data_IF_513900036157
#
_entry.id   IF_513900036157
#
_cell.length_a   1.000
_cell.length_b   1.000
_cell.length_c   1.000
_cell.angle_alpha   90.00
_cell.angle_beta   90.00
_cell.angle_gamma   90.00
#
_symmetry.space_group_name_H-M   'P 1'
#
loop_
_entity.id
_entity.type
_entity.pdbx_description
1 polymer ?
#
# COMPACT_ATOMS: atom_id res chain seq x y z
N UNK A 1 -23.64 -10.32 -47.00
CA UNK A 1 -23.52 -12.22 -47.37
C UNK A 1 -22.46 -12.14 -45.89
N UNK A 2 -23.34 -12.31 -44.78
CA UNK A 2 -22.25 -12.84 -43.47
C UNK A 2 -22.35 -14.38 -43.60
N UNK A 3 -21.01 -15.22 -43.25
CA UNK A 3 -21.15 -16.42 -42.66
C UNK A 3 -21.67 -16.84 -42.00
N UNK A 4 -23.36 -17.17 -41.58
CA UNK A 4 -23.59 -17.92 -40.78
C UNK A 4 -22.68 -19.53 -40.11
N UNK A 5 -21.74 -18.48 -39.11
CA UNK A 5 -20.98 -19.85 -38.61
C UNK A 5 -22.13 -21.21 -37.56
N UNK A 6 -22.50 -21.78 -38.33
CA UNK A 6 -23.67 -23.16 -37.60
C UNK A 6 -22.73 -23.78 -35.92
N UNK A 7 -22.97 -22.85 -34.97
CA UNK A 7 -22.53 -23.63 -33.86
C UNK A 7 -23.37 -24.97 -33.14
N UNK A 8 -22.77 -26.02 -33.70
CA UNK A 8 -23.30 -27.09 -33.05
C UNK A 8 -22.93 -27.47 -31.90
N UNK A 9 -23.69 -27.63 -31.10
CA UNK A 9 -24.36 -27.99 -29.53
C UNK A 9 -23.92 -29.02 -29.83
N UNK A 10 -23.01 -29.74 -29.47
CA UNK A 10 -22.63 -30.83 -28.98
C UNK A 10 -22.56 -31.36 -27.57
N UNK A 11 -23.54 -31.92 -27.23
CA UNK A 11 -23.84 -33.11 -26.19
C UNK A 11 -23.41 -32.49 -24.52
N UNK A 12 -24.96 -31.78 -23.90
CA UNK A 12 -24.38 -31.66 -22.52
C UNK A 12 -23.85 -32.92 -21.84
N UNK A 13 -22.79 -32.63 -20.99
CA UNK A 13 -22.52 -33.82 -20.05
C UNK A 13 -22.99 -33.48 -18.85
N UNK A 14 -23.72 -34.40 -18.56
CA UNK A 14 -24.54 -34.43 -17.06
C UNK A 14 -23.45 -34.12 -15.94
N UNK A 15 -23.97 -33.53 -14.89
CA UNK A 15 -22.93 -33.44 -13.56
C UNK A 15 -22.76 -34.54 -12.74
N UNK A 16 -22.06 -35.36 -13.08
CA UNK A 16 -21.74 -36.38 -12.15
C UNK A 16 -20.82 -35.56 -10.95
N UNK A 17 -21.44 -35.71 -10.12
CA UNK A 17 -20.60 -35.26 -8.71
C UNK A 17 -19.88 -37.04 -8.24
N UNK A 18 -18.59 -37.37 -8.58
CA UNK A 18 -18.32 -38.19 -8.01
C UNK A 18 -18.26 -38.04 -6.10
N UNK A 19 -19.16 -38.51 -4.92
CA UNK A 19 -18.61 -38.00 -3.71
C UNK A 19 -17.62 -38.92 -2.95
N UNK A 20 -16.48 -38.71 -3.16
CA UNK A 20 -15.42 -39.12 -2.38
C UNK A 20 -15.84 -38.78 -0.81
N UNK A 21 -16.25 -39.90 0.06
CA UNK A 21 -16.28 -39.71 1.63
C UNK A 21 -14.69 -39.97 2.27
N UNK A 22 -14.85 -39.03 3.42
CA UNK A 22 -13.97 -39.02 4.26
C UNK A 22 -13.38 -37.26 4.37
N UNK A 23 -13.89 -36.85 5.65
CA UNK A 23 -14.42 -35.68 6.01
C UNK A 23 -13.27 -34.54 6.20
N UNK A 24 -13.54 -33.08 5.71
CA UNK A 24 -13.41 -31.81 6.41
C UNK A 24 -14.24 -30.95 5.78
N UNK A 25 -15.49 -30.29 6.54
CA UNK A 25 -16.30 -29.05 5.91
C UNK A 25 -15.47 -27.98 6.00
N UNK A 26 -14.98 -27.68 4.63
CA UNK A 26 -14.48 -26.29 4.63
C UNK A 26 -14.97 -25.60 3.16
N UNK A 27 -15.84 -24.72 3.64
CA UNK A 27 -16.13 -23.87 2.43
C UNK A 27 -15.94 -23.53 0.98
N UNK A 28 -16.93 -23.88 0.46
CA UNK A 28 -17.04 -23.61 -0.61
C UNK A 28 -16.98 -22.22 -1.17
N UNK A 29 -15.37 -22.56 -1.90
CA UNK A 29 -14.41 -21.51 -2.62
C UNK A 29 -14.80 -21.79 -4.00
N UNK A 30 -15.60 -21.07 -4.57
CA UNK A 30 -15.83 -20.99 -6.03
C UNK A 30 -14.98 -21.06 -6.85
N UNK A 31 -14.41 -22.22 -8.01
CA UNK A 31 -13.35 -22.53 -7.98
C UNK A 31 -13.28 -22.03 -9.34
N UNK A 32 -12.76 -20.46 -9.26
CA UNK A 32 -12.93 -19.40 -10.32
C UNK A 32 -11.90 -19.80 -11.25
N UNK A 33 -10.78 -20.56 -11.12
CA UNK A 33 -10.20 -21.01 -12.00
C UNK A 33 -10.24 -22.02 -13.11
N UNK A 34 -11.07 -23.13 -12.29
CA UNK A 34 -11.72 -24.06 -13.08
C UNK A 34 -12.89 -23.44 -14.24
N UNK A 35 -13.57 -22.50 -13.29
CA UNK A 35 -14.87 -21.47 -14.32
C UNK A 35 -14.47 -20.52 -15.50
N UNK A 36 -12.91 -20.15 -15.02
CA UNK A 36 -12.48 -19.15 -16.12
C UNK A 36 -12.01 -19.74 -17.20
N UNK A 37 -11.33 -21.05 -17.14
CA UNK A 37 -11.29 -22.14 -17.74
C UNK A 37 -12.02 -22.68 -19.00
N UNK A 38 -13.13 -23.21 -18.45
CA UNK A 38 -14.58 -23.03 -19.32
C UNK A 38 -14.88 -21.99 -20.01
N UNK A 39 -14.81 -20.93 -19.66
CA UNK A 39 -15.49 -19.90 -20.19
C UNK A 39 -14.70 -19.27 -21.28
N UNK A 40 -13.43 -19.51 -21.36
CA UNK A 40 -12.17 -18.46 -22.07
C UNK A 40 -12.49 -19.23 -23.15
N UNK A 41 -13.07 -20.21 -24.56
CA UNK A 41 -13.20 -20.39 -25.13
C UNK A 41 -14.11 -19.36 -26.07
N UNK A 42 -14.73 -18.81 -24.97
CA UNK A 42 -16.36 -17.78 -25.21
C UNK A 42 -15.66 -16.56 -25.83
N UNK A 43 -14.82 -16.11 -25.19
CA UNK A 43 -14.02 -14.80 -25.33
C UNK A 43 -12.56 -14.76 -26.48
N UNK A 44 -12.74 -13.67 -27.54
CA UNK A 44 -11.42 -13.68 -28.29
C UNK A 44 -10.35 -13.12 -27.40
N UNK A 45 -8.81 -13.34 -27.67
CA UNK A 45 -8.09 -12.55 -27.00
C UNK A 45 -7.85 -11.79 -27.70
N UNK A 46 -7.58 -10.31 -26.38
CA UNK A 46 -7.45 -8.43 -27.02
C UNK A 46 -6.58 -8.29 -27.70
N UNK A 47 -6.79 -8.02 -28.92
CA UNK A 47 -6.06 -7.42 -29.80
C UNK A 47 -4.85 -6.68 -29.37
N UNK A 48 -3.40 -7.09 -29.43
CA UNK A 48 -2.36 -6.52 -29.22
C UNK A 48 -2.24 -5.43 -29.71
N UNK A 49 -1.75 -4.20 -29.23
CA UNK A 49 -1.81 -2.70 -29.91
C UNK A 49 -0.25 -3.30 -30.76
N UNK A 50 -0.73 -3.03 -31.95
CA UNK A 50 0.03 -3.30 -33.11
C UNK A 50 0.54 -1.89 -33.34
N UNK A 51 1.82 -1.61 -33.08
CA UNK A 51 2.43 -0.38 -33.11
C UNK A 51 2.93 0.59 -34.00
N UNK A 52 2.74 -0.03 -35.02
CA UNK A 52 2.69 0.04 -36.85
C UNK A 52 1.34 -0.54 -37.04
N UNK A 53 1.54 0.95 -37.90
CA UNK A 53 0.45 0.58 -39.07
C UNK A 53 1.32 0.29 -40.83
N UNK A 54 1.19 -0.78 -40.83
CA UNK A 54 1.03 -1.30 -42.19
C UNK A 54 1.34 -0.76 -43.75
N UNK A 55 2.63 -0.17 -43.42
CA UNK A 55 3.31 0.56 -44.51
C UNK A 55 4.05 -0.22 -45.42
N UNK A 56 4.62 -1.33 -44.98
CA UNK A 56 5.24 -1.82 -45.73
C UNK A 56 4.91 -3.47 -45.83
N UNK A 57 3.46 -3.47 -46.32
CA UNK A 57 2.48 -4.30 -46.73
C UNK A 57 2.82 -5.22 -47.69
N UNK A 58 3.76 -5.85 -47.78
CA UNK A 58 4.47 -6.77 -48.57
C UNK A 58 4.08 -8.31 -47.75
N UNK A 59 3.17 -8.73 -47.45
CA UNK A 59 3.75 -10.48 -47.20
C UNK A 59 3.66 -10.69 -45.94
N UNK A 60 2.28 -10.07 -44.60
CA UNK A 60 2.33 -10.70 -43.70
C UNK A 60 2.15 -12.07 -43.48
N UNK A 61 2.99 -13.00 -43.57
CA UNK A 61 2.76 -14.51 -42.75
C UNK A 61 2.54 -13.65 -41.36
N UNK A 62 1.43 -15.27 -40.84
CA UNK A 62 1.13 -14.68 -39.70
C UNK A 62 2.39 -15.67 -39.06
N UNK A 63 3.34 -14.91 -37.95
CA UNK A 63 4.40 -15.35 -37.26
C UNK A 63 4.09 -17.18 -36.49
N UNK A 64 4.54 -17.90 -36.65
CA UNK A 64 4.27 -19.08 -35.97
C UNK A 64 4.05 -19.15 -34.46
N UNK A 65 3.15 -19.63 -33.62
CA UNK A 65 2.04 -19.22 -32.45
C UNK A 65 3.38 -18.79 -32.06
N UNK A 66 4.21 -17.94 -30.87
CA UNK A 66 5.62 -17.62 -30.25
C UNK A 66 5.49 -18.97 -29.48
N UNK A 67 6.92 -19.52 -29.02
CA UNK A 67 6.90 -20.97 -28.80
C UNK A 67 6.44 -19.98 -27.41
N UNK A 68 5.66 -20.85 -26.30
CA UNK A 68 5.52 -20.98 -25.02
C UNK A 68 6.93 -20.41 -24.25
N UNK A 69 6.90 -19.64 -24.14
CA UNK A 69 7.97 -18.84 -23.09
C UNK A 69 7.93 -19.43 -22.05
N UNK A 70 9.18 -20.79 -21.63
CA UNK A 70 9.36 -21.30 -20.41
C UNK A 70 9.08 -20.16 -19.23
N UNK A 71 8.21 -20.64 -18.69
CA UNK A 71 8.24 -19.71 -17.24
C UNK A 71 9.62 -19.93 -16.34
N UNK A 72 10.31 -19.08 -16.56
CA UNK A 72 11.72 -19.37 -15.50
C UNK A 72 11.09 -19.14 -14.25
N UNK A 73 11.35 -20.19 -13.62
CA UNK A 73 10.99 -20.69 -12.49
C UNK A 73 11.51 -19.24 -11.41
N UNK A 74 10.10 -18.69 -11.30
CA UNK A 74 10.77 -17.72 -10.10
C UNK A 74 11.54 -17.73 -8.82
N UNK A 75 12.66 -17.45 -8.56
CA UNK A 75 13.72 -18.08 -8.03
C UNK A 75 13.08 -16.34 -7.03
N UNK A 76 12.80 -16.99 -5.66
CA UNK A 76 12.29 -15.86 -4.42
C UNK A 76 11.57 -14.81 -4.95
N UNK A 77 10.28 -13.99 -4.33
CA UNK A 77 9.94 -12.76 -4.49
C UNK A 77 11.05 -11.91 -4.14
N UNK A 78 11.72 -11.38 -5.37
CA UNK A 78 12.33 -10.13 -5.28
C UNK A 78 11.03 -9.31 -5.01
N UNK A 79 11.15 -7.99 -3.99
CA UNK A 79 10.31 -6.67 -3.69
C UNK A 79 9.70 -6.47 -4.83
N UNK A 80 8.33 -6.12 -5.10
CA UNK A 80 7.65 -5.10 -5.92
C UNK A 80 8.63 -4.29 -5.94
N UNK A 81 8.82 -3.62 -7.30
CA UNK A 81 9.64 -2.51 -7.35
C UNK A 81 8.59 -1.59 -6.89
N UNK A 82 9.29 -1.16 -5.65
CA UNK A 82 8.90 0.30 -5.09
C UNK A 82 9.06 1.13 -6.30
N UNK A 83 8.63 2.39 -6.72
CA UNK A 83 8.89 3.61 -7.30
C UNK A 83 9.50 4.31 -6.28
N UNK A 84 10.58 4.12 -6.05
CA UNK A 84 11.69 4.86 -5.50
C UNK A 84 11.93 5.97 -6.22
N UNK A 85 11.00 7.16 -6.05
CA UNK A 85 11.64 8.61 -6.42
C UNK A 85 12.64 8.69 -6.45
N UNK A 86 13.77 8.99 -7.13
CA UNK A 86 15.00 8.88 -7.09
C UNK A 86 15.63 10.26 -6.02
N UNK A 87 15.38 10.41 -4.86
CA UNK A 87 15.63 11.37 -4.31
C UNK A 87 17.11 11.32 -3.65
N UNK A 88 17.89 12.42 -4.42
CA UNK A 88 19.00 12.54 -4.01
C UNK A 88 19.86 11.89 -2.84
N UNK A 89 20.94 11.76 -3.26
CA UNK A 89 21.41 10.56 -1.96
C UNK A 89 21.67 11.35 -0.79
N UNK A 90 22.66 12.92 -1.04
CA UNK A 90 22.59 14.10 0.08
C UNK A 90 21.19 14.70 0.92
N UNK A 91 19.74 14.39 0.10
CA UNK A 91 18.33 14.67 0.87
C UNK A 91 17.70 13.90 1.80
N UNK A 92 18.17 12.24 1.64
CA UNK A 92 17.81 10.94 2.81
C UNK A 92 18.42 11.22 3.55
N UNK A 93 19.73 11.34 3.42
CA UNK A 93 20.30 11.55 5.28
C UNK A 93 20.35 12.60 6.17
N UNK A 94 19.68 13.76 5.53
CA UNK A 94 18.60 14.72 5.89
C UNK A 94 17.23 14.07 6.28
N UNK A 95 16.70 13.66 5.66
CA UNK A 95 15.17 12.88 5.92
C UNK A 95 14.93 11.95 7.23
N UNK A 96 16.34 11.13 7.45
CA UNK A 96 16.72 10.06 8.27
C UNK A 96 17.22 10.81 9.70
N UNK A 97 17.96 11.41 9.21
CA UNK A 97 17.81 12.65 10.64
C UNK A 97 16.64 13.32 11.08
N UNK A 98 15.85 13.86 10.30
CA UNK A 98 14.39 13.87 10.75
C UNK A 98 13.53 12.96 11.39
N UNK A 99 13.49 12.05 10.86
CA UNK A 99 12.55 10.95 11.30
C UNK A 99 13.56 10.55 12.65
N UNK A 100 14.68 10.75 12.99
CA UNK A 100 14.79 10.18 14.23
C UNK A 100 14.78 11.22 15.50
N UNK A 101 14.91 12.52 14.97
CA UNK A 101 14.22 13.71 15.57
C UNK A 101 12.72 13.71 16.40
N UNK A 102 12.12 13.21 14.83
CA UNK A 102 10.53 13.15 15.61
C UNK A 102 10.60 11.98 16.39
N UNK A 103 11.19 10.90 16.47
CA UNK A 103 10.98 10.00 17.08
C UNK A 103 11.82 10.19 18.68
N UNK A 104 12.50 11.24 18.54
CA UNK A 104 13.12 11.54 19.93
C UNK A 104 11.80 12.75 20.77
N UNK A 105 11.65 13.16 19.78
CA UNK A 105 9.99 13.90 20.02
C UNK A 105 8.81 13.13 20.89
N UNK A 106 8.60 12.24 20.01
CA UNK A 106 7.72 11.62 20.20
C UNK A 106 8.00 10.98 22.08
N UNK A 107 8.76 10.54 22.20
CA UNK A 107 9.57 9.89 23.26
C UNK A 107 9.48 10.71 24.68
N UNK A 108 9.65 11.92 24.66
CA UNK A 108 9.92 12.94 25.00
C UNK A 108 8.46 13.98 25.87
N UNK A 109 7.64 13.66 24.45
CA UNK A 109 6.15 14.08 24.58
C UNK A 109 5.44 13.03 25.50
N UNK A 110 6.06 11.74 25.30
CA UNK A 110 5.30 10.76 26.29
C UNK A 110 5.44 10.72 27.80
N UNK A 111 7.36 11.32 27.87
CA UNK A 111 7.51 10.87 29.31
C UNK A 111 6.91 12.47 29.86
N UNK A 112 6.72 13.52 28.89
CA UNK A 112 6.12 14.71 29.80
C UNK A 112 4.89 14.67 30.27
N UNK A 113 3.55 13.72 29.23
CA UNK A 113 2.45 13.65 29.24
C UNK A 113 1.78 12.62 30.73
N UNK A 114 2.84 11.68 30.51
CA UNK A 114 2.89 10.71 31.43
C UNK A 114 1.84 9.43 30.94
N UNK A 115 1.35 9.74 29.65
CA UNK A 115 0.49 9.11 29.62
C UNK A 115 1.18 8.23 27.96
N UNK A 116 0.21 6.70 28.31
CA UNK A 116 1.43 5.92 27.22
C UNK A 116 0.87 6.05 25.78
N UNK A 117 -0.24 6.90 25.29
CA UNK A 117 -0.38 7.19 24.20
C UNK A 117 -0.38 8.76 24.18
N UNK A 118 -0.92 9.44 22.59
CA UNK A 118 -0.28 10.57 22.44
C UNK A 118 -1.36 10.82 21.12
N UNK A 119 -1.90 11.51 21.17
CA UNK A 119 -3.15 11.74 20.01
C UNK A 119 -2.29 12.57 18.57
N UNK A 120 -2.50 11.80 17.66
CA UNK A 120 -1.70 11.56 16.47
C UNK A 120 -1.95 13.34 15.98
N UNK A 121 -2.94 13.34 15.63
CA UNK A 121 -3.27 15.11 15.44
C UNK A 121 -2.37 16.28 15.90
N UNK A 122 -2.53 15.89 17.49
CA UNK A 122 -1.88 16.94 18.12
C UNK A 122 -0.64 16.85 17.90
N UNK A 123 0.38 16.31 17.41
CA UNK A 123 1.54 15.78 17.31
C UNK A 123 2.08 16.31 16.41
N UNK A 124 1.14 15.57 15.13
CA UNK A 124 1.96 16.06 13.67
C UNK A 124 1.75 17.17 12.75
N UNK A 125 0.44 18.12 13.65
CA UNK A 125 -0.05 19.40 13.13
C UNK A 125 0.76 20.80 13.29
N UNK A 126 1.14 21.35 12.43
CA UNK A 126 2.27 22.68 12.48
C UNK A 126 1.02 24.03 12.24
N UNK A 127 0.65 25.24 13.25
CA UNK A 127 0.00 25.34 12.61
C UNK A 127 0.38 26.91 12.40
N UNK A 128 1.57 27.17 11.59
CA UNK A 128 2.68 27.90 11.07
C UNK A 128 2.16 27.74 9.31
N UNK A 129 2.11 25.75 9.21
CA UNK A 129 2.13 25.34 7.68
C UNK A 129 1.42 24.07 7.51
N UNK A 130 0.59 24.04 6.72
CA UNK A 130 0.16 22.41 6.11
C UNK A 130 1.12 21.50 5.78
N UNK A 131 2.38 22.09 4.81
CA UNK A 131 2.84 21.49 3.80
C UNK A 131 3.81 20.59 5.21
N UNK A 132 4.77 21.65 6.15
CA UNK A 132 5.09 20.61 7.33
C UNK A 132 4.59 19.80 7.95
N UNK A 133 3.04 20.02 8.45
CA UNK A 133 1.74 18.87 8.94
C UNK A 133 2.33 18.07 7.81
N UNK A 134 1.97 17.60 6.38
CA UNK A 134 2.26 16.64 5.68
C UNK A 134 3.63 15.73 5.76
N UNK A 135 4.81 16.92 5.56
CA UNK A 135 6.07 16.39 6.44
C UNK A 135 6.05 15.25 7.39
N UNK A 136 5.06 16.18 8.47
CA UNK A 136 5.68 15.00 9.75
C UNK A 136 4.52 14.18 9.85
N UNK A 137 3.73 13.98 9.13
CA UNK A 137 2.27 13.35 8.81
C UNK A 137 3.66 11.72 8.13
N UNK A 138 4.16 12.31 7.15
CA UNK A 138 4.94 11.16 6.21
C UNK A 138 6.49 10.58 7.21
N UNK A 139 6.69 11.47 8.50
CA UNK A 139 7.65 11.03 8.71
C UNK A 139 7.32 10.03 10.03
N UNK A 140 5.84 9.97 10.50
CA UNK A 140 5.46 9.08 11.42
C UNK A 140 5.19 7.62 10.92
N UNK A 141 4.77 8.18 9.65
CA UNK A 141 4.54 6.63 8.66
C UNK A 141 6.12 6.07 8.28
N UNK A 142 7.03 6.47 8.45
CA UNK A 142 8.30 6.12 8.70
C UNK A 142 9.10 5.31 9.70
N UNK A 143 8.13 5.89 11.08
CA UNK A 143 8.60 5.34 12.43
C UNK A 143 6.91 4.25 12.55
N UNK A 144 6.17 3.93 11.73
CA UNK A 144 5.61 2.89 11.93
C UNK A 144 5.91 2.04 11.09
N UNK A 145 6.57 1.92 9.71
CA UNK A 145 7.05 1.54 8.58
C UNK A 145 8.51 0.27 9.44
N UNK A 146 9.39 1.26 9.92
CA UNK A 146 9.97 0.52 10.86
C UNK A 146 9.82 -0.03 11.84
N UNK A 147 8.84 -0.20 12.52
CA UNK A 147 8.29 -0.71 13.35
C UNK A 147 9.07 0.29 15.15
N UNK A 148 9.50 1.45 15.07
CA UNK A 148 9.63 2.55 16.11
C UNK A 148 8.36 3.32 16.78
N UNK A 149 7.35 3.56 16.18
CA UNK A 149 5.83 3.66 16.64
C UNK A 149 5.26 2.84 15.73
N UNK A 150 4.26 2.91 17.22
CA UNK A 150 2.82 1.82 16.51
C UNK A 150 1.40 2.64 16.91
N UNK A 151 0.73 3.09 15.85
CA UNK A 151 -0.72 3.36 15.90
C UNK A 151 -1.93 2.68 16.75
N UNK A 152 -2.65 2.82 17.68
CA UNK A 152 -4.11 3.02 18.10
C UNK A 152 -4.60 3.40 17.80
N UNK A 153 -6.25 2.55 17.20
CA UNK A 153 -7.04 2.65 16.74
C UNK A 153 -7.97 2.07 17.87
N UNK A 154 -7.64 1.69 18.51
CA UNK A 154 -8.99 0.64 19.68
C UNK A 154 -9.75 1.62 20.52
N UNK A 155 -10.04 3.11 20.10
CA UNK A 155 -11.40 3.41 21.09
C UNK A 155 -12.37 4.05 19.79
N UNK A 156 -13.31 4.78 20.27
CA UNK A 156 -14.09 5.54 19.67
C UNK A 156 -13.12 6.97 19.46
N UNK A 157 -12.66 7.11 18.76
CA UNK A 157 -11.65 8.41 19.04
C UNK A 157 -10.89 9.41 17.92
N UNK A 158 -9.89 9.86 18.18
CA UNK A 158 -9.23 10.33 17.20
C UNK A 158 -7.81 9.27 17.38
N UNK A 159 -6.95 8.55 16.21
CA UNK A 159 -6.10 8.17 16.01
C UNK A 159 -4.82 8.50 16.77
N UNK A 160 -4.19 7.21 17.50
CA UNK A 160 -3.14 7.78 18.83
C UNK A 160 -1.74 7.18 18.18
N UNK A 161 -0.50 7.99 18.47
CA UNK A 161 0.59 7.28 18.57
C UNK A 161 0.93 6.58 19.76
N UNK A 162 1.75 5.98 19.73
CA UNK A 162 3.04 5.84 20.85
C UNK A 162 4.55 5.01 20.13
N UNK A 163 5.71 5.71 21.04
CA UNK A 163 6.69 4.94 20.58
C UNK A 163 7.18 3.58 20.98
N UNK A 164 7.37 2.34 20.46
CA UNK A 164 7.54 1.57 20.73
C UNK A 164 9.10 1.57 20.94
N UNK A 165 9.69 0.32 22.12
CA UNK A 165 10.98 0.42 22.27
C UNK A 165 11.52 -0.82 21.71
N UNK A 166 13.06 -1.04 21.38
CA UNK A 166 13.68 -1.39 20.56
C UNK A 166 13.50 -3.01 20.25
N UNK A 167 12.57 -3.27 21.29
CA UNK A 167 11.93 -4.89 21.15
C UNK A 167 11.96 -5.15 19.76
N UNK A 168 10.37 -4.25 19.70
CA UNK A 168 9.47 -4.32 18.25
C UNK A 168 8.57 -4.97 18.27
N UNK A 169 8.15 -5.47 19.97
CA UNK A 169 7.38 -6.10 20.14
C UNK A 169 6.31 -5.19 21.36
N UNK A 170 5.10 -5.65 21.31
CA UNK A 170 3.93 -4.98 22.22
C UNK A 170 4.06 -5.20 23.65
N UNK A 171 3.37 -4.74 24.07
CA UNK A 171 3.63 -5.38 25.89
C UNK A 171 3.27 -6.45 26.20
N UNK A 172 2.98 -7.55 25.42
CA UNK A 172 2.74 -8.55 25.43
C UNK A 172 4.18 -9.77 24.76
N UNK A 173 5.14 -9.04 24.73
CA UNK A 173 5.68 -9.74 23.72
C UNK A 173 6.00 -10.30 21.80
N UNK A 174 4.36 -9.69 21.35
CA UNK A 174 4.54 -10.27 20.56
C UNK A 174 4.61 -9.15 19.17
N UNK A 175 4.99 -9.71 17.67
CA UNK A 175 5.13 -8.50 16.72
C UNK A 175 3.76 -7.90 16.68
N UNK A 176 4.15 -6.61 16.46
CA UNK A 176 2.97 -5.71 16.05
C UNK A 176 2.86 -6.13 14.56
N UNK A 177 1.30 -6.03 14.19
CA UNK A 177 1.21 -6.46 13.05
C UNK A 177 1.45 -5.04 12.61
N UNK A 178 1.44 -4.81 10.89
CA UNK A 178 1.78 -4.39 10.13
C UNK A 178 0.32 -3.80 10.02
N UNK A 179 0.20 -2.14 10.42
CA UNK A 179 -0.48 -1.46 10.68
C UNK A 179 -0.59 -0.76 9.44
N UNK A 180 -2.04 -0.44 8.68
CA UNK A 180 -2.42 0.48 7.29
C UNK A 180 -3.51 1.77 7.81
N UNK A 181 -2.91 3.28 7.55
CA UNK A 181 -3.43 4.17 7.74
C UNK A 181 -4.03 4.57 6.37
N UNK A 182 -5.33 4.69 5.99
CA UNK A 182 -5.66 5.85 4.92
C UNK A 182 -5.70 6.91 5.66
N UNK A 183 -5.21 7.90 5.31
CA UNK A 183 -6.01 9.85 5.80
C UNK A 183 -6.32 10.34 4.54
N UNK A 184 -7.36 10.88 4.98
CA UNK A 184 -7.57 11.84 3.96
C UNK A 184 -7.50 13.55 4.40
N UNK A 185 -6.50 14.52 4.30
CA UNK A 185 -6.59 15.83 5.43
C UNK A 185 -6.71 17.01 3.95
N UNK A 186 -7.73 17.47 4.09
CA UNK A 186 -7.81 19.10 2.79
C UNK A 186 -7.14 19.65 3.84
N UNK A 187 -7.33 21.25 3.22
CA UNK A 187 -6.49 22.73 3.74
C UNK A 187 -7.57 22.70 4.66
N UNK A 188 -9.20 22.77 4.82
CA UNK A 188 -9.58 23.02 5.33
C UNK A 188 -9.96 22.12 6.68
N UNK A 189 -9.75 21.16 6.28
CA UNK A 189 -9.75 20.07 7.24
C UNK A 189 -8.52 20.85 8.73
N UNK A 190 -7.23 20.91 7.86
CA UNK A 190 -6.06 21.45 8.80
C UNK A 190 -6.31 22.38 9.33
N UNK A 191 -7.34 23.57 8.79
CA UNK A 191 -7.34 24.95 9.57
C UNK A 191 -8.30 24.57 10.91
N UNK A 192 -9.23 23.71 10.37
CA UNK A 192 -10.22 23.56 11.01
C UNK A 192 -9.65 22.48 12.74
N UNK A 193 -8.68 21.62 12.39
CA UNK A 193 -8.21 20.86 13.16
C UNK A 193 -7.05 21.92 14.14
N UNK A 194 -6.40 23.07 13.17
CA UNK A 194 -6.15 23.65 14.35
C UNK A 194 -6.39 24.64 14.97
N UNK A 195 -7.79 25.06 15.07
CA UNK A 195 -8.61 25.75 15.72
C UNK A 195 -8.96 25.15 16.65
N UNK A 196 -9.73 23.79 16.79
CA UNK A 196 -10.50 23.08 17.47
C UNK A 196 -9.05 22.47 18.45
N UNK A 197 -7.50 22.36 18.43
CA UNK A 197 -6.60 21.78 18.96
C UNK A 197 -5.97 23.14 19.55
N UNK A 198 -6.41 24.37 19.34
CA UNK A 198 -6.20 25.89 19.86
C UNK A 198 -4.04 25.61 19.90
N UNK A 199 -3.52 24.93 18.59
CA UNK A 199 -2.39 24.77 18.86
C UNK A 199 -1.76 26.44 18.67
N UNK A 200 -0.65 26.87 19.36
CA UNK A 200 -0.02 28.08 19.37
C UNK A 200 1.61 27.41 18.65
N UNK A 201 1.95 26.34 19.28
CA UNK A 201 3.47 26.23 18.56
C UNK A 201 2.95 24.62 18.19
N UNK A 202 3.83 24.00 17.44
CA UNK A 202 4.29 22.85 16.67
C UNK A 202 5.08 22.30 17.84
N UNK A 203 4.81 20.70 18.24
CA UNK A 203 5.63 20.02 19.29
C UNK A 203 6.74 19.62 18.37
N UNK A 204 6.86 18.91 16.88
CA UNK A 204 8.38 19.27 16.35
C UNK A 204 8.97 20.46 15.86
N UNK A 205 9.96 20.73 16.82
CA UNK A 205 10.92 21.67 16.72
C UNK A 205 11.85 21.21 15.23
N UNK A 206 11.72 22.32 14.58
CA UNK A 206 12.63 22.20 13.18
C UNK A 206 14.05 22.76 13.45
N UNK A 207 15.11 22.52 12.74
CA UNK A 207 16.23 23.97 12.84
C UNK A 207 15.37 25.02 11.81
N UNK A 208 15.48 26.14 11.99
CA UNK A 208 15.59 27.43 11.04
C UNK A 208 16.63 27.54 9.89
N UNK A 209 16.09 27.14 9.13
CA UNK A 209 17.06 27.56 7.74
C UNK A 209 17.89 29.34 7.80
N UNK A 210 17.85 29.61 9.08
CA UNK A 210 18.91 31.04 9.07
C UNK A 210 20.27 30.78 9.30
N UNK A 211 20.82 30.19 7.64
CA UNK A 211 21.96 30.00 7.39
C UNK A 211 21.93 30.41 5.40
N UNK A 212 20.81 30.87 5.25
CA UNK A 212 20.76 31.37 3.19
C UNK A 212 20.40 33.25 3.11
N UNK A 213 21.53 33.81 4.31
CA UNK A 213 21.67 35.49 3.90
C UNK A 213 22.84 35.23 4.16
#
# INVERSE_FOLDING_TARGET
>A
MFPFCSVKLAGSPVLSTTVSDEGVLQGGTANWIAWGRHVRPFFRPAPVLTYLNGALAAGYTPMPGGAKRERVAKSKPGAATRVTLKVNAGRVDGVDALVDRVWKTLKRERRRQNCPFIDLFAFVLDPDSFGRTIENIFHVTFLVKERRAVLDFTGPGLPKVAPLDESGHDANGQPCPTQQLLLTLTWQDYDDLCRIYRLKKAVIDRPTDESSL
#
